data_IF_303467697658
#
_entry.id   IF_303467697658
#
_cell.length_a   1.000
_cell.length_b   1.000
_cell.length_c   1.000
_cell.angle_alpha   90.00
_cell.angle_beta   90.00
_cell.angle_gamma   90.00
#
_symmetry.space_group_name_H-M   'P 1'
#
loop_
_entity.id
_entity.type
_entity.pdbx_description
1 polymer ?
#
# COMPACT_ATOMS: atom_id res chain seq x y z
N UNK A 1 -27.63 26.10 -29.20
CA UNK A 1 -27.31 27.35 -27.99
C UNK A 1 -25.45 26.72 -27.77
N UNK A 2 -24.33 27.17 -27.56
CA UNK A 2 -23.17 26.52 -27.54
C UNK A 2 -23.09 26.20 -26.33
N UNK A 3 -22.13 25.12 -25.69
CA UNK A 3 -21.69 24.90 -24.46
C UNK A 3 -20.93 25.49 -23.97
N UNK A 4 -20.34 26.10 -24.53
CA UNK A 4 -19.63 27.42 -23.80
C UNK A 4 -20.12 28.83 -23.18
N UNK A 5 -21.46 28.79 -23.39
CA UNK A 5 -22.60 29.64 -22.71
C UNK A 5 -22.98 28.97 -21.45
N UNK A 6 -23.09 28.05 -21.22
CA UNK A 6 -23.79 27.25 -20.24
C UNK A 6 -22.94 27.76 -18.91
N UNK A 7 -23.94 28.15 -18.05
CA UNK A 7 -23.39 28.58 -16.64
C UNK A 7 -22.25 27.20 -15.37
N UNK A 8 -21.41 27.46 -14.82
CA UNK A 8 -20.30 26.55 -14.75
C UNK A 8 -21.24 25.17 -13.97
N UNK A 9 -21.84 25.33 -13.08
CA UNK A 9 -22.54 24.35 -12.21
C UNK A 9 -22.67 23.07 -13.49
N UNK A 10 -23.43 23.70 -14.35
CA UNK A 10 -24.19 22.57 -15.47
C UNK A 10 -23.22 21.90 -16.48
N UNK A 11 -21.91 23.06 -17.05
CA UNK A 11 -20.68 22.53 -17.61
C UNK A 11 -19.98 21.19 -16.41
N UNK A 12 -19.71 21.80 -15.02
CA UNK A 12 -18.64 20.73 -14.32
C UNK A 12 -19.92 19.40 -13.62
N UNK A 13 -21.18 19.85 -13.53
CA UNK A 13 -21.88 18.05 -13.64
C UNK A 13 -21.77 17.44 -15.55
N UNK A 14 -21.76 17.81 -16.40
CA UNK A 14 -21.77 17.44 -17.98
C UNK A 14 -19.81 16.82 -17.47
N UNK A 15 -19.08 17.57 -17.57
CA UNK A 15 -17.78 16.95 -17.27
C UNK A 15 -17.93 15.81 -15.83
N UNK A 16 -18.80 15.74 -15.29
CA UNK A 16 -18.88 14.48 -14.43
C UNK A 16 -19.46 13.05 -15.02
N UNK A 17 -19.88 13.28 -15.82
CA UNK A 17 -20.22 11.72 -16.86
C UNK A 17 -19.24 12.13 -17.69
N UNK A 18 -18.64 12.58 -18.16
CA UNK A 18 -17.33 12.34 -19.44
C UNK A 18 -16.41 11.06 -18.78
N UNK A 19 -15.92 10.81 -19.99
CA UNK A 19 -14.76 9.84 -19.57
C UNK A 19 -13.35 10.57 -19.62
N UNK A 20 -12.31 10.36 -19.53
CA UNK A 20 -11.07 10.89 -19.81
C UNK A 20 -10.60 11.32 -20.50
N UNK A 21 -10.68 10.68 -21.88
CA UNK A 21 -10.77 10.83 -23.28
C UNK A 21 -11.42 11.66 -24.08
N UNK A 22 -12.81 11.88 -23.43
CA UNK A 22 -14.08 12.36 -23.68
C UNK A 22 -13.71 14.11 -23.01
N UNK A 23 -13.20 13.78 -21.79
CA UNK A 23 -13.17 15.24 -21.29
C UNK A 23 -11.66 15.88 -21.46
N UNK A 24 -10.78 14.93 -22.21
CA UNK A 24 -9.13 15.89 -22.54
C UNK A 24 -9.86 16.13 -24.01
N UNK A 25 -10.88 15.82 -24.74
CA UNK A 25 -10.82 16.23 -25.99
C UNK A 25 -11.85 17.57 -26.11
N UNK A 26 -12.40 17.71 -24.97
CA UNK A 26 -13.40 18.94 -24.96
C UNK A 26 -12.27 20.23 -24.58
N UNK A 27 -11.81 19.58 -22.99
CA UNK A 27 -10.88 20.94 -22.72
C UNK A 27 -9.76 21.27 -23.97
N UNK A 28 -9.76 20.50 -24.67
CA UNK A 28 -8.70 20.70 -26.61
C UNK A 28 -9.62 21.47 -27.48
N UNK A 29 -11.03 21.38 -27.47
CA UNK A 29 -11.69 21.88 -28.25
C UNK A 29 -11.80 23.69 -28.04
N UNK A 30 -12.09 24.34 -26.96
CA UNK A 30 -11.79 25.44 -26.60
C UNK A 30 -11.49 25.82 -25.16
N UNK A 31 -11.20 27.52 -24.84
CA UNK A 31 -9.88 27.91 -24.15
C UNK A 31 -10.81 28.31 -22.53
N UNK A 32 -12.39 28.47 -22.80
CA UNK A 32 -12.95 28.79 -21.85
C UNK A 32 -13.85 27.68 -21.45
N UNK A 33 -14.20 26.32 -22.06
CA UNK A 33 -14.37 24.95 -21.77
C UNK A 33 -12.85 24.11 -20.80
N UNK A 34 -11.88 24.51 -21.46
CA UNK A 34 -10.84 24.24 -20.63
C UNK A 34 -10.62 24.44 -19.08
N UNK A 35 -10.87 26.36 -18.97
CA UNK A 35 -10.85 27.00 -17.76
C UNK A 35 -12.45 26.49 -16.64
N UNK A 36 -13.02 26.58 -17.52
CA UNK A 36 -14.41 25.64 -16.62
C UNK A 36 -14.72 24.23 -16.23
N UNK A 37 -13.46 23.17 -16.92
CA UNK A 37 -13.64 22.38 -16.55
C UNK A 37 -12.40 21.71 -15.73
N UNK A 38 -11.05 23.00 -15.52
CA UNK A 38 -9.99 22.52 -14.86
C UNK A 38 -10.32 22.23 -13.57
N UNK A 39 -11.28 22.68 -12.75
CA UNK A 39 -11.59 22.68 -11.20
C UNK A 39 -11.83 20.85 -11.18
N UNK A 40 -13.28 20.80 -12.05
CA UNK A 40 -13.76 18.94 -11.86
C UNK A 40 -12.61 18.24 -12.22
N UNK A 41 -11.95 18.50 -13.39
CA UNK A 41 -10.94 17.73 -14.02
C UNK A 41 -9.87 17.28 -13.02
N UNK A 42 -9.08 18.89 -12.11
CA UNK A 42 -8.18 18.45 -11.61
C UNK A 42 -8.56 17.86 -9.81
N UNK A 43 -9.70 17.72 -9.75
CA UNK A 43 -9.72 17.30 -8.41
C UNK A 43 -10.01 15.45 -8.77
N UNK A 44 -10.69 15.13 -10.12
CA UNK A 44 -10.83 13.70 -10.33
C UNK A 44 -9.54 12.90 -10.35
N UNK A 45 -8.89 13.36 -11.19
CA UNK A 45 -7.34 12.64 -11.88
C UNK A 45 -6.01 13.23 -10.94
N UNK A 46 -6.29 14.20 -9.93
CA UNK A 46 -5.14 14.69 -9.70
C UNK A 46 -5.25 14.79 -7.76
N UNK A 47 -6.79 13.85 -7.66
CA UNK A 47 -6.65 13.78 -6.14
C UNK A 47 -5.48 12.73 -5.41
N UNK A 48 -5.56 11.83 -6.61
CA UNK A 48 -5.09 10.10 -6.19
C UNK A 48 -3.89 9.98 -6.72
N UNK A 49 -2.46 9.63 -6.52
CA UNK A 49 -1.55 8.89 -6.95
C UNK A 49 -1.22 7.82 -6.82
N UNK A 50 -0.86 6.60 -7.01
CA UNK A 50 -0.51 5.53 -7.15
C UNK A 50 0.73 5.44 -7.77
N UNK A 51 1.85 5.04 -7.00
CA UNK A 51 3.27 5.01 -7.71
C UNK A 51 3.74 3.30 -7.35
N UNK A 52 4.82 3.33 -8.03
CA UNK A 52 5.40 2.26 -7.22
C UNK A 52 7.30 2.81 -6.61
N UNK A 53 7.44 2.45 -5.69
CA UNK A 53 8.66 2.26 -4.92
C UNK A 53 10.10 2.46 -6.25
N UNK A 54 10.29 2.55 -7.07
CA UNK A 54 11.14 2.95 -8.28
C UNK A 54 11.55 4.19 -8.04
N UNK A 55 13.00 4.21 -8.55
CA UNK A 55 13.76 5.76 -8.98
C UNK A 55 12.78 5.97 -9.97
N UNK A 56 12.60 5.76 -11.17
CA UNK A 56 11.50 6.41 -11.77
C UNK A 56 9.95 6.46 -10.86
N UNK A 57 9.51 5.73 -10.28
CA UNK A 57 8.25 6.67 -9.26
C UNK A 57 8.55 7.33 -8.35
N UNK A 58 9.28 7.37 -7.79
CA UNK A 58 9.99 8.46 -6.94
C UNK A 58 10.30 9.90 -7.79
N UNK A 59 10.79 9.75 -8.94
CA UNK A 59 11.45 10.73 -10.09
C UNK A 59 10.21 11.32 -10.93
N UNK A 60 9.14 11.08 -10.44
CA UNK A 60 7.85 11.36 -11.05
C UNK A 60 6.89 11.92 -10.18
N UNK A 61 7.43 11.48 -8.59
CA UNK A 61 7.05 12.19 -7.75
C UNK A 61 7.29 13.36 -7.66
N UNK A 62 9.02 13.52 -7.50
CA UNK A 62 9.33 15.17 -7.59
C UNK A 62 9.60 15.60 -8.84
N UNK A 63 8.59 15.91 -9.77
CA UNK A 63 8.50 16.17 -10.70
C UNK A 63 6.92 16.62 -10.33
N UNK A 64 6.08 15.92 -9.52
CA UNK A 64 4.91 16.27 -9.60
C UNK A 64 4.76 17.34 -8.19
N UNK A 65 5.57 17.26 -7.43
CA UNK A 65 6.22 18.32 -6.00
C UNK A 65 6.69 19.40 -6.57
N UNK A 66 7.38 19.55 -7.75
CA UNK A 66 7.19 21.14 -8.25
C UNK A 66 6.30 21.87 -9.03
N UNK A 67 5.40 20.94 -9.62
CA UNK A 67 3.96 21.66 -9.63
C UNK A 67 2.73 21.62 -8.70
N UNK A 68 2.94 23.11 -8.59
CA UNK A 68 2.24 23.31 -7.14
C UNK A 68 0.74 23.48 -7.42
N UNK A 69 0.02 23.04 -8.64
CA UNK A 69 -1.45 23.37 -8.94
C UNK A 69 -1.96 21.84 -8.99
N UNK A 70 -0.88 21.18 -8.86
CA UNK A 70 -1.34 19.20 -9.06
C UNK A 70 -1.30 19.11 -7.49
N UNK A 71 0.31 19.76 -6.44
CA UNK A 71 0.07 19.70 -5.37
C UNK A 71 -0.63 19.73 -4.07
N UNK A 72 -1.81 21.16 -4.78
CA UNK A 72 -2.54 21.55 -3.36
C UNK A 72 -3.97 20.76 -3.88
N UNK A 73 -3.84 19.74 -5.12
CA UNK A 73 -4.86 19.01 -5.27
C UNK A 73 -4.84 17.43 -4.45
N UNK A 74 -3.36 17.01 -4.52
CA UNK A 74 -3.17 15.76 -4.23
C UNK A 74 -3.75 15.44 -3.00
N UNK A 75 -4.23 14.38 -2.37
CA UNK A 75 -5.37 13.88 -0.92
C UNK A 75 -4.90 12.32 -1.15
N UNK A 76 -4.46 11.68 -1.79
CA UNK A 76 -4.20 10.27 -1.38
C UNK A 76 -3.28 10.17 -2.25
N UNK A 77 -2.13 9.09 -1.46
CA UNK A 77 -0.83 8.57 -2.27
C UNK A 77 -1.02 6.79 -1.55
N UNK A 78 -0.89 6.49 -2.80
CA UNK A 78 -1.29 4.69 -2.88
C UNK A 78 0.20 4.16 -3.07
N UNK A 79 1.24 3.90 -2.50
CA UNK A 79 2.68 2.95 -2.85
C UNK A 79 2.04 1.79 -3.00
N UNK A 80 2.33 1.51 -4.18
CA UNK A 80 1.70 0.08 -5.03
C UNK A 80 3.29 -0.67 -4.25
N UNK A 81 2.94 -1.60 -3.44
CA UNK A 81 4.05 -2.95 -3.56
C UNK A 81 4.44 -3.70 -4.94
N UNK A 82 5.28 -3.68 -5.32
CA UNK A 82 6.25 -4.18 -6.16
C UNK A 82 5.64 -5.55 -6.90
N UNK A 83 4.61 -6.65 -5.95
CA UNK A 83 4.71 -7.67 -6.39
C UNK A 83 3.24 -7.91 -7.43
N UNK A 84 2.79 -6.67 -7.57
CA UNK A 84 1.63 -6.40 -8.74
C UNK A 84 2.29 -6.50 -9.78
N UNK A 85 3.75 -6.40 -10.23
CA UNK A 85 4.62 -6.22 -11.48
C UNK A 85 3.92 -8.07 -11.65
N UNK A 86 2.96 -8.78 -12.16
CA UNK A 86 2.75 -9.62 -12.85
C UNK A 86 3.70 -10.31 -13.78
N UNK A 87 4.29 -11.33 -13.24
CA UNK A 87 4.89 -12.65 -14.24
C UNK A 87 4.29 -14.06 -14.31
N UNK A 88 3.20 -13.53 -14.73
CA UNK A 88 2.06 -14.65 -14.85
C UNK A 88 2.94 -15.93 -15.31
N UNK A 89 3.45 -17.19 -14.52
CA UNK A 89 3.19 -18.15 -14.96
C UNK A 89 2.84 -19.60 -14.06
N UNK A 90 1.75 -18.88 -12.80
CA UNK A 90 1.18 -20.05 -12.62
C UNK A 90 -0.13 -19.88 -11.84
N UNK A 91 -0.88 -20.47 -12.49
CA UNK A 91 -3.08 -20.36 -12.07
C UNK A 91 -3.51 -20.48 -10.76
N UNK A 92 -2.55 -20.23 -9.82
CA UNK A 92 -2.85 -20.63 -8.50
C UNK A 92 -3.23 -19.18 -8.26
N UNK A 93 -4.87 -18.68 -7.71
CA UNK A 93 -5.69 -17.92 -7.75
C UNK A 93 -5.09 -16.85 -6.66
N UNK A 94 -4.76 -15.76 -7.25
CA UNK A 94 -4.05 -14.68 -6.31
C UNK A 94 -4.70 -13.64 -5.95
N UNK A 95 -6.29 -14.20 -5.53
CA UNK A 95 -7.99 -13.87 -5.46
C UNK A 95 -7.50 -13.13 -4.00
N UNK A 96 -6.53 -13.81 -2.98
CA UNK A 96 -6.47 -13.45 -1.72
C UNK A 96 -5.32 -13.16 -1.10
N UNK A 97 -4.54 -12.24 -2.06
CA UNK A 97 -3.58 -11.33 -1.57
C UNK A 97 -3.84 -9.95 -2.02
N UNK A 98 -5.11 -9.85 -2.85
CA UNK A 98 -5.06 -8.11 -3.40
C UNK A 98 -5.33 -7.78 -1.76
N UNK A 99 -4.61 -6.66 -1.30
CA UNK A 99 -4.77 -5.63 -0.79
C UNK A 99 -6.79 -5.07 -1.14
N UNK A 100 -7.51 -5.34 -0.11
CA UNK A 100 -8.48 -5.35 -0.42
C UNK A 100 -8.82 -5.12 -1.92
N UNK A 101 -9.48 -5.80 -2.81
CA UNK A 101 -9.77 -4.91 -4.06
C UNK A 101 -11.37 -4.11 -3.75
N UNK A 102 -11.85 -4.28 -2.58
CA UNK A 102 -12.92 -3.28 -2.19
C UNK A 102 -13.02 -1.53 -2.03
N UNK A 103 -11.07 -1.63 -2.32
CA UNK A 103 -10.78 -0.19 -2.51
C UNK A 103 -10.27 -0.14 -4.11
N UNK A 104 -10.61 -1.05 -4.73
CA UNK A 104 -10.79 -1.28 -5.93
C UNK A 104 -12.07 -1.73 -6.60
N UNK A 105 -12.94 -0.81 -6.13
CA UNK A 105 -13.81 -1.20 -7.10
C UNK A 105 -13.51 -0.23 -8.63
N UNK A 106 -13.48 -1.17 -9.41
CA UNK A 106 -14.14 -0.36 -10.58
C UNK A 106 -14.89 0.16 -11.18
N UNK A 107 -14.43 2.01 -10.30
CA UNK A 107 -15.56 3.19 -11.16
C UNK A 107 -15.61 2.48 -12.51
N UNK A 108 -16.22 1.96 -12.87
CA UNK A 108 -16.65 1.99 -14.48
C UNK A 108 -16.40 4.09 -15.06
N UNK A 109 -15.30 4.01 -15.56
CA UNK A 109 -15.12 5.36 -15.56
C UNK A 109 -13.95 6.18 -14.35
N UNK A 110 -13.29 5.79 -14.34
CA UNK A 110 -11.70 6.25 -13.38
C UNK A 110 -10.72 6.08 -14.06
N UNK A 111 -10.30 6.79 -15.15
CA UNK A 111 -8.67 6.18 -15.41
C UNK A 111 -8.03 6.57 -14.64
N UNK A 112 -7.31 5.88 -13.86
CA UNK A 112 -6.28 5.66 -13.01
C UNK A 112 -5.16 5.70 -13.97
N UNK A 113 -4.51 7.02 -13.66
CA UNK A 113 -3.20 7.55 -14.31
C UNK A 113 -2.16 6.48 -13.33
N UNK A 114 -1.96 4.96 -13.95
CA UNK A 114 -1.23 4.44 -13.74
C UNK A 114 0.19 4.60 -14.69
N UNK A 115 0.88 4.98 -14.36
CA UNK A 115 2.21 4.80 -14.98
C UNK A 115 2.77 3.57 -15.04
N UNK A 116 2.22 2.44 -16.12
CA UNK A 116 2.66 1.53 -16.17
C UNK A 116 4.16 1.45 -17.87
N UNK A 117 5.20 0.77 -17.42
CA UNK A 117 6.18 0.77 -18.19
C UNK A 117 6.43 -0.89 -17.29
N UNK A 118 7.07 -1.85 -17.74
CA UNK A 118 7.54 -2.79 -17.86
C UNK A 118 9.04 -2.56 -16.56
N UNK A 119 9.29 -2.79 -15.61
CA UNK A 119 10.34 -2.40 -14.64
C UNK A 119 11.03 -3.70 -14.49
N UNK A 120 12.48 -3.15 -14.99
CA UNK A 120 13.47 -4.29 -14.77
C UNK A 120 13.39 -4.94 -13.15
N UNK A 121 13.99 -6.10 -12.63
CA UNK A 121 14.08 -6.49 -11.41
C UNK A 121 15.12 -5.81 -10.83
N UNK A 122 16.18 -5.01 -11.16
CA UNK A 122 16.98 -4.17 -10.64
C UNK A 122 16.56 -2.31 -10.58
N UNK A 123 15.58 -2.44 -10.83
CA UNK A 123 15.11 -0.64 -10.73
C UNK A 123 14.36 -0.46 -9.40
N UNK A 124 14.25 -1.64 -8.45
CA UNK A 124 13.53 -1.59 -7.39
C UNK A 124 14.47 -0.67 -6.37
N UNK A 125 14.14 0.69 -5.77
CA UNK A 125 14.77 0.96 -4.39
C UNK A 125 14.55 0.02 -3.22
N UNK A 126 15.91 0.00 -2.71
CA UNK A 126 15.73 -0.78 -1.43
C UNK A 126 16.36 0.70 -0.43
N UNK A 127 15.56 0.97 0.79
CA UNK A 127 16.00 2.15 1.57
C UNK A 127 16.99 0.81 2.48
N UNK A 128 18.14 1.02 1.91
CA UNK A 128 19.85 0.65 2.73
C UNK A 128 19.79 1.50 4.21
N UNK A 129 19.16 2.51 4.36
CA UNK A 129 18.81 3.09 5.50
C UNK A 129 18.08 4.13 6.00
N UNK A 130 18.57 4.70 6.66
CA UNK A 130 17.41 5.44 7.35
C UNK A 130 17.09 6.94 6.69
N UNK A 131 17.77 7.49 6.17
CA UNK A 131 17.89 8.88 5.76
C UNK A 131 17.36 8.52 4.50
N UNK A 132 17.50 7.47 3.60
CA UNK A 132 16.58 7.42 2.58
C UNK A 132 15.07 7.00 2.32
N UNK A 133 14.66 6.59 3.43
CA UNK A 133 13.32 6.74 4.04
C UNK A 133 12.91 7.96 4.59
N UNK A 134 13.53 8.46 5.17
CA UNK A 134 13.44 10.28 5.69
C UNK A 134 12.94 11.01 4.25
N UNK A 135 14.31 10.55 3.20
CA UNK A 135 13.81 11.59 2.27
C UNK A 135 12.59 11.24 0.92
N UNK A 136 12.22 9.56 1.43
CA UNK A 136 10.71 9.06 0.63
C UNK A 136 9.41 9.87 1.08
N UNK A 137 9.38 9.76 2.73
CA UNK A 137 8.53 11.05 3.52
C UNK A 137 8.83 12.38 2.86
N UNK A 138 9.19 12.89 3.17
CA UNK A 138 9.99 14.38 2.69
C UNK A 138 8.93 14.65 1.45
N UNK A 139 9.32 14.09 0.44
CA UNK A 139 8.64 14.37 -0.97
C UNK A 139 7.35 13.50 -1.15
N UNK A 140 6.93 12.74 -0.22
CA UNK A 140 5.20 12.63 0.01
C UNK A 140 4.46 13.37 0.81
N UNK A 141 5.43 14.54 1.74
CA UNK A 141 4.89 16.03 2.35
C UNK A 141 4.93 16.67 0.98
N UNK A 142 5.73 16.89 0.45
CA UNK A 142 5.99 18.09 -0.55
C UNK A 142 4.97 17.54 -2.04
N UNK A 143 4.69 16.04 -1.94
CA UNK A 143 3.50 15.88 -3.27
C UNK A 143 2.32 16.29 -2.71
N UNK A 144 1.54 15.61 -1.31
CA UNK A 144 1.00 16.10 -0.60
C UNK A 144 0.41 16.37 0.40
N UNK A 145 0.39 17.49 0.53
CA UNK A 145 0.07 18.46 1.47
C UNK A 145 -0.86 18.54 2.26
N UNK A 146 -1.99 18.13 1.32
CA UNK A 146 -3.21 17.84 2.42
C UNK A 146 -3.83 16.41 2.28
N UNK A 147 -2.85 15.61 2.14
CA UNK A 147 -2.54 14.31 2.47
C UNK A 147 -3.73 13.97 3.78
N UNK A 148 -4.99 12.79 2.84
CA UNK A 148 -6.01 12.65 3.78
C UNK A 148 -6.00 11.10 3.62
N UNK A 149 -5.29 10.09 2.73
CA UNK A 149 -5.11 9.10 2.20
C UNK A 149 -3.21 8.74 1.82
N UNK A 150 -3.09 7.54 3.23
CA UNK A 150 -1.89 7.12 2.87
C UNK A 150 -1.51 5.46 2.91
N UNK A 151 -1.65 5.09 1.69
CA UNK A 151 -0.78 3.15 1.74
C UNK A 151 0.67 3.47 1.75
N UNK A 152 1.13 2.84 2.30
CA UNK A 152 2.54 3.04 2.45
C UNK A 152 3.12 1.63 2.39
N UNK A 153 4.11 1.17 1.78
CA UNK A 153 5.06 -0.34 1.48
C UNK A 153 6.11 -0.48 1.34
N UNK A 154 6.56 -0.70 2.61
CA UNK A 154 8.33 -1.40 2.41
C UNK A 154 8.43 -2.03 1.16
N UNK A 155 7.98 -3.45 1.06
CA UNK A 155 8.08 -3.86 -0.18
C UNK A 155 8.55 -5.15 0.05
N UNK A 156 8.68 -6.32 -0.54
CA UNK A 156 8.78 -8.31 0.23
C UNK A 156 10.29 -8.28 0.26
N UNK A 157 10.84 -7.51 0.44
CA UNK A 157 12.37 -7.26 0.93
C UNK A 157 12.59 -7.28 2.31
N UNK A 158 11.45 -7.38 3.12
CA UNK A 158 12.26 -7.81 4.80
C UNK A 158 12.48 -8.86 4.59
N UNK A 159 13.80 -8.80 5.40
CA UNK A 159 14.88 -9.71 5.39
C UNK A 159 15.28 -9.06 6.47
N UNK A 160 16.27 -10.25 7.29
CA UNK A 160 17.04 -10.19 8.41
C UNK A 160 17.46 -8.53 9.12
N UNK A 161 18.19 -8.41 7.79
CA UNK A 161 18.91 -6.89 7.71
C UNK A 161 18.38 -6.00 7.13
N UNK A 162 17.01 -5.83 7.28
CA UNK A 162 16.09 -4.56 7.05
C UNK A 162 16.11 -3.67 7.95
N UNK A 163 16.81 -2.07 8.15
CA UNK A 163 16.64 -1.55 9.47
C UNK A 163 15.34 -1.21 9.42
N UNK A 164 14.95 -0.98 10.61
CA UNK A 164 13.40 -1.16 11.38
C UNK A 164 13.22 0.76 10.43
N UNK A 165 11.90 1.20 10.32
CA UNK A 165 11.37 2.16 9.79
C UNK A 165 11.43 3.23 10.47
N UNK A 166 12.26 4.56 10.62
CA UNK A 166 12.68 5.45 11.39
C UNK A 166 11.03 6.20 12.16
N UNK A 167 9.94 5.46 11.68
CA UNK A 167 8.57 6.39 12.00
C UNK A 167 8.36 7.35 13.18
N UNK A 168 9.20 7.09 14.36
CA UNK A 168 9.44 8.39 15.51
C UNK A 168 10.52 9.13 15.43
N UNK A 169 10.82 9.57 14.12
CA UNK A 169 11.68 10.64 13.30
C UNK A 169 11.01 11.51 12.77
N UNK A 170 10.26 10.80 11.87
CA UNK A 170 9.23 10.78 11.21
C UNK A 170 8.03 11.56 11.79
N UNK A 171 7.83 11.40 12.93
CA UNK A 171 6.45 11.71 13.81
C UNK A 171 6.87 13.44 13.98
N UNK A 172 8.43 13.17 14.23
CA UNK A 172 8.63 14.72 14.84
C UNK A 172 8.53 15.93 13.95
N UNK A 173 8.98 15.76 12.23
CA UNK A 173 8.78 16.30 11.35
C UNK A 173 7.81 16.10 10.61
N UNK A 174 6.77 15.80 10.98
CA UNK A 174 5.00 15.65 9.69
C UNK A 174 4.00 15.87 10.76
N UNK A 175 3.49 16.35 11.50
CA UNK A 175 1.93 16.06 11.51
C UNK A 175 0.82 16.05 10.54
N UNK A 176 0.56 14.94 10.97
CA UNK A 176 -0.55 14.43 10.16
C UNK A 176 -1.93 14.89 10.39
N UNK A 177 -2.74 16.09 10.31
CA UNK A 177 -3.79 16.78 10.91
C UNK A 177 -4.78 16.51 10.22
N UNK A 178 -4.63 15.86 8.61
CA UNK A 178 -5.58 15.53 7.90
C UNK A 178 -5.69 14.30 7.27
N UNK A 179 -4.96 13.52 7.93
CA UNK A 179 -5.00 11.86 7.67
C UNK A 179 -5.90 11.14 7.96
N UNK A 180 -6.72 10.74 7.35
CA UNK A 180 -8.07 9.68 7.65
C UNK A 180 -7.96 8.25 7.54
N UNK A 181 -7.01 7.68 6.75
CA UNK A 181 -6.79 6.41 6.20
C UNK A 181 -5.44 6.39 6.08
N UNK A 182 -4.86 4.86 6.98
CA UNK A 182 -3.35 4.79 6.88
C UNK A 182 -3.57 3.66 6.67
N UNK A 183 -2.90 2.48 5.69
CA UNK A 183 -2.57 1.21 5.48
C UNK A 183 -1.07 1.55 5.41
N UNK A 184 -0.49 0.51 6.59
CA UNK A 184 0.67 0.02 6.37
C UNK A 184 1.00 -2.11 6.05
N UNK A 185 1.99 -1.77 4.80
CA UNK A 185 2.03 -3.07 3.98
C UNK A 185 3.11 -3.37 4.27
N UNK A 186 3.67 -4.77 4.92
CA UNK A 186 5.29 -5.48 4.63
C UNK A 186 5.72 -3.78 4.95
N UNK A 187 5.86 -3.73 6.63
CA UNK A 187 6.95 -2.62 7.31
C UNK A 187 7.37 -3.69 8.30
N UNK A 188 9.08 -2.82 8.58
CA UNK A 188 9.52 -3.69 9.81
C UNK A 188 9.33 -2.01 10.37
N UNK A 189 8.99 -2.13 11.47
CA UNK A 189 8.91 -0.97 12.60
C UNK A 189 9.67 -1.10 13.85
N UNK A 190 9.33 -0.03 15.22
CA UNK A 190 9.09 -0.34 16.34
C UNK A 190 7.50 -0.54 16.83
N UNK A 191 6.77 -0.58 17.69
CA UNK A 191 6.35 -0.13 18.96
C UNK A 191 5.93 1.20 19.10
N UNK A 192 7.14 1.90 19.76
CA UNK A 192 7.45 3.01 20.19
C UNK A 192 7.23 4.13 18.94
N UNK A 193 7.87 4.01 17.85
CA UNK A 193 7.85 4.59 15.88
C UNK A 193 6.40 4.61 15.78
N UNK A 194 5.83 3.36 15.65
CA UNK A 194 4.16 3.21 15.26
C UNK A 194 3.29 4.39 16.05
N UNK A 195 3.30 4.46 17.58
CA UNK A 195 2.55 4.98 18.61
C UNK A 195 2.93 7.10 18.02
N UNK A 196 4.29 6.89 18.27
CA UNK A 196 4.74 8.61 17.25
C UNK A 196 4.10 8.53 16.50
N UNK A 197 3.70 8.30 15.37
CA UNK A 197 3.35 8.38 14.43
C UNK A 197 1.77 8.13 14.14
N UNK A 198 1.47 7.43 15.26
CA UNK A 198 -0.47 7.46 15.26
C UNK A 198 -0.47 8.37 15.67
N UNK A 199 -0.12 8.83 17.25
CA UNK A 199 -0.35 10.22 18.21
C UNK A 199 -0.35 11.38 17.42
N UNK A 200 0.60 11.32 16.15
CA UNK A 200 0.38 13.07 15.00
C UNK A 200 -0.94 12.92 14.09
N UNK A 201 -1.41 11.59 13.91
CA UNK A 201 -2.91 11.19 13.40
C UNK A 201 -4.35 11.22 13.88
N UNK A 202 -3.83 10.88 15.25
CA UNK A 202 -5.27 10.17 16.09
C UNK A 202 -6.50 10.83 16.20
N UNK A 203 -6.28 12.57 15.83
CA UNK A 203 -7.86 13.44 16.08
C UNK A 203 -8.57 13.13 14.64
N UNK A 204 -7.93 12.39 13.77
CA UNK A 204 -8.42 12.56 12.10
C UNK A 204 -9.01 11.35 12.05
N UNK A 205 -7.65 10.14 12.05
CA UNK A 205 -7.66 8.42 11.71
C UNK A 205 -9.26 7.90 11.98
N UNK A 206 -9.60 7.82 10.90
CA UNK A 206 -10.63 6.96 11.02
C UNK A 206 -10.59 5.48 10.23
N UNK A 207 -9.69 5.15 9.44
CA UNK A 207 -9.36 3.68 9.09
C UNK A 207 -8.40 3.55 9.11
N UNK A 208 -7.49 2.40 9.62
CA UNK A 208 -6.18 2.08 10.33
C UNK A 208 -6.11 0.07 9.92
N UNK A 209 -4.84 -0.02 8.85
CA UNK A 209 -4.79 -1.33 8.25
C UNK A 209 -2.85 -1.72 8.39
N UNK A 210 -3.16 -2.69 9.12
CA UNK A 210 -1.55 -3.22 9.61
C UNK A 210 -1.66 -4.72 8.69
N UNK A 211 -0.66 -4.97 7.64
CA UNK A 211 -0.71 -6.16 7.15
C UNK A 211 0.59 -6.33 6.89
N UNK A 212 1.06 -7.81 7.09
CA UNK A 212 2.58 -8.64 7.15
C UNK A 212 3.27 -7.19 7.90
N UNK A 213 3.25 -6.80 8.90
CA UNK A 213 3.86 -5.88 10.23
C UNK A 213 4.72 -6.81 10.77
N UNK A 214 6.33 -6.44 10.68
CA UNK A 214 7.06 -7.03 11.94
C UNK A 214 7.06 -5.68 12.92
N UNK A 215 7.02 -5.62 14.46
CA UNK A 215 7.53 -4.89 15.35
C UNK A 215 8.29 -5.43 16.03
N UNK A 216 9.80 -4.93 15.72
CA UNK A 216 11.16 -5.07 16.48
C UNK A 216 11.09 -4.11 17.70
N UNK A 217 10.72 -5.06 18.98
CA UNK A 217 11.01 -4.37 19.93
C UNK A 217 12.01 -5.41 21.00
N UNK A 218 12.83 -5.22 20.73
CA UNK A 218 13.97 -6.44 21.21
C UNK A 218 14.57 -5.54 22.70
N UNK A 219 13.83 -5.18 23.40
CA UNK A 219 13.76 -4.56 24.64
C UNK A 219 12.88 -4.90 25.20
N UNK A 220 11.62 -5.26 24.94
CA UNK A 220 10.39 -5.38 25.70
C UNK A 220 10.00 -7.16 25.77
N UNK A 221 9.70 -7.65 27.10
CA UNK A 221 9.15 -8.92 26.72
C UNK A 221 7.26 -9.34 26.39
N UNK A 222 7.37 -9.59 24.95
CA UNK A 222 6.69 -10.10 24.17
C UNK A 222 5.21 -9.71 24.28
N UNK A 223 4.41 -10.24 25.72
CA UNK A 223 3.42 -10.06 26.17
C UNK A 223 2.99 -8.68 26.52
N UNK A 224 3.93 -8.29 27.29
CA UNK A 224 3.82 -6.93 27.87
C UNK A 224 4.09 -5.61 26.25
N UNK A 225 4.48 -5.88 24.96
CA UNK A 225 4.81 -5.18 24.19
C UNK A 225 2.99 -5.11 23.61
N UNK A 226 2.80 -6.30 23.23
CA UNK A 226 1.09 -6.19 22.82
C UNK A 226 0.07 -5.66 23.60
N UNK A 227 0.48 -5.88 25.14
CA UNK A 227 -0.63 -4.90 25.92
C UNK A 227 -0.59 -3.80 25.89
N UNK A 228 0.58 -3.23 26.08
CA UNK A 228 1.37 -1.86 25.77
C UNK A 228 0.79 -1.31 24.74
N UNK A 229 0.86 -2.00 23.76
CA UNK A 229 0.12 -1.55 21.87
C UNK A 229 -1.68 -1.39 21.95
N UNK A 230 -1.93 -2.54 22.90
CA UNK A 230 -3.14 -2.94 23.06
C UNK A 230 -3.68 -1.62 23.63
N UNK A 231 -3.65 -1.34 24.46
CA UNK A 231 -4.08 -0.20 25.53
C UNK A 231 -4.00 1.12 25.19
N UNK A 232 -2.80 1.17 24.08
CA UNK A 232 -2.77 2.36 23.33
C UNK A 232 -3.82 2.64 22.35
N UNK A 233 -3.68 1.52 21.77
CA UNK A 233 -5.30 1.53 20.28
C UNK A 233 -6.36 1.84 21.09
N UNK A 234 -6.80 1.02 22.15
CA UNK A 234 -8.09 1.31 23.49
C UNK A 234 -7.93 2.39 23.63
N UNK A 235 -7.43 3.29 24.05
CA UNK A 235 -7.10 4.09 24.92
C UNK A 235 -7.08 6.13 24.05
N UNK A 236 -6.26 5.95 22.88
CA UNK A 236 -5.74 6.58 22.11
C UNK A 236 -6.60 6.53 20.76
N UNK A 237 -7.34 5.75 19.90
CA UNK A 237 -7.70 5.82 18.60
C UNK A 237 -9.35 5.91 18.97
N UNK A 238 -9.89 6.38 17.96
CA UNK A 238 -11.46 6.23 17.54
C UNK A 238 -11.47 6.07 16.23
N UNK A 239 -11.31 4.62 15.88
CA UNK A 239 -11.45 4.01 14.30
C UNK A 239 -12.68 4.13 14.44
N UNK A 240 -12.98 3.94 12.90
CA UNK A 240 -14.49 3.86 12.17
C UNK A 240 -13.82 2.26 11.55
N UNK A 241 -12.82 2.01 11.36
CA UNK A 241 -12.43 0.63 10.60
C UNK A 241 -11.15 0.87 10.75
N UNK A 242 -10.85 -0.91 11.62
CA UNK A 242 -9.34 -1.61 11.74
C UNK A 242 -9.06 -2.85 11.27
N UNK A 243 -8.36 -3.08 10.68
CA UNK A 243 -8.00 -3.89 10.13
C UNK A 243 -6.66 -4.59 10.24
N UNK A 244 -6.14 -5.66 11.44
CA UNK A 244 -5.17 -6.44 11.08
C UNK A 244 -4.54 -7.60 10.82
N UNK A 245 -3.79 -8.06 9.91
CA UNK A 245 -3.23 -9.32 9.42
C UNK A 245 -1.77 -9.64 9.74
N UNK A 246 -1.03 -10.62 10.28
CA UNK A 246 0.22 -11.29 9.64
C UNK A 246 1.14 -10.35 10.37
N UNK A 247 0.67 -10.08 11.95
CA UNK A 247 1.51 -9.39 12.26
C UNK A 247 2.71 -10.33 13.36
N UNK A 248 3.79 -9.86 13.13
CA UNK A 248 5.22 -10.42 13.71
C UNK A 248 5.48 -9.31 14.83
N UNK A 249 5.93 -9.95 16.32
CA UNK A 249 6.49 -9.27 16.91
C UNK A 249 8.04 -9.83 17.57
N UNK A 250 8.85 -9.76 17.20
CA UNK A 250 10.76 -9.70 16.90
C UNK A 250 10.51 -11.40 16.69
N UNK A 251 10.62 -11.31 15.40
CA UNK A 251 10.16 -12.51 14.67
C UNK A 251 9.20 -13.92 14.80
N UNK A 252 8.35 -13.35 15.87
CA UNK A 252 7.41 -14.55 16.12
C UNK A 252 5.83 -14.13 15.66
N UNK A 253 5.30 -14.80 14.57
CA UNK A 253 4.25 -14.56 14.31
C UNK A 253 2.87 -14.72 15.53
N UNK A 254 1.67 -13.52 15.18
CA UNK A 254 0.89 -13.45 16.10
C UNK A 254 -0.48 -13.82 15.38
N UNK A 255 -0.85 -14.76 16.29
CA UNK A 255 -2.46 -15.22 15.43
C UNK A 255 -3.42 -14.39 16.57
N UNK A 256 -4.86 -13.87 16.17
CA UNK A 256 -5.55 -13.13 17.02
C UNK A 256 -6.68 -13.95 17.29
N UNK A 257 -7.38 -14.09 18.39
CA UNK A 257 -8.11 -14.92 18.98
C UNK A 257 -9.13 -13.64 19.60
N UNK A 258 -10.71 -13.90 18.49
CA UNK A 258 -11.78 -13.41 18.89
C UNK A 258 -12.67 -12.78 19.66
N UNK A 259 -13.87 -12.76 19.94
CA UNK A 259 -15.24 -13.05 20.93
C UNK A 259 -15.29 -13.70 21.51
N UNK A 260 -15.26 -14.95 21.22
CA UNK A 260 -15.66 -16.08 21.71
C UNK A 260 -14.45 -17.02 21.71
N UNK A 261 -14.30 -17.64 22.94
CA UNK A 261 -13.09 -18.87 23.05
C UNK A 261 -13.06 -19.98 22.49
N UNK A 262 -14.30 -20.03 21.98
CA UNK A 262 -14.55 -21.19 20.62
C UNK A 262 -14.49 -20.68 19.39
N UNK A 263 -14.14 -19.60 18.98
CA UNK A 263 -13.40 -19.05 17.56
C UNK A 263 -12.01 -19.29 17.49
N UNK A 264 -11.95 -19.95 16.54
CA UNK A 264 -10.13 -20.43 15.98
C UNK A 264 -9.18 -18.90 16.01
N UNK A 265 -8.17 -19.16 16.60
CA UNK A 265 -7.43 -18.42 16.21
C UNK A 265 -7.03 -18.04 14.81
N UNK A 266 -7.16 -16.32 14.11
CA UNK A 266 -6.97 -16.71 12.78
C UNK A 266 -5.75 -15.65 12.65
N UNK A 267 -5.13 -15.24 11.71
CA UNK A 267 -3.98 -14.62 11.06
C UNK A 267 -4.08 -13.02 10.95
N UNK A 268 -5.62 -12.68 11.18
CA UNK A 268 -5.86 -11.59 11.26
C UNK A 268 -7.12 -10.72 12.33
N UNK A 269 -7.61 -9.64 12.20
CA UNK A 269 -8.47 -8.97 12.96
C UNK A 269 -9.42 -7.91 11.99
N UNK A 270 -10.83 -7.71 12.17
CA UNK A 270 -11.52 -6.95 11.05
C UNK A 270 -12.39 -5.94 12.39
N UNK A 271 -12.36 -4.85 12.17
CA UNK A 271 -13.16 -3.80 13.36
C UNK A 271 -13.81 -3.09 12.11
N UNK A 272 -15.39 -3.24 12.09
CA UNK A 272 -16.15 -2.13 11.24
C UNK A 272 -17.44 -1.74 12.38
N UNK A 273 -17.34 -0.49 12.35
CA UNK A 273 -17.99 0.07 13.88
C UNK A 273 -19.47 -0.37 13.16
N UNK A 274 -20.10 -0.25 11.55
CA UNK A 274 -21.46 0.03 11.23
C UNK A 274 -21.54 -1.90 11.45
N UNK A 275 -20.83 -3.20 11.66
CA UNK A 275 -21.14 -4.17 11.59
C UNK A 275 -20.70 -4.41 13.37
N UNK A 276 -20.21 -4.10 13.93
CA UNK A 276 -19.38 -4.51 15.28
C UNK A 276 -20.42 -4.76 16.39
N UNK A 277 -21.35 -3.43 16.12
CA UNK A 277 -22.68 -2.68 16.97
C UNK A 277 -22.01 -2.89 18.82
N UNK A 278 -20.56 -2.38 18.34
CA UNK A 278 -19.68 -2.23 19.41
C UNK A 278 -18.64 -1.23 19.35
N UNK A 279 -18.49 -0.41 19.95
CA UNK A 279 -17.15 0.82 19.80
C UNK A 279 -15.95 -0.11 19.71
N UNK A 280 -14.93 0.56 19.19
CA UNK A 280 -13.66 0.24 18.97
C UNK A 280 -12.35 -0.32 20.48
N UNK A 281 -12.60 0.71 21.02
CA UNK A 281 -11.98 0.47 22.59
C UNK A 281 -12.70 -1.00 23.22
N UNK A 282 -14.16 -1.43 23.10
CA UNK A 282 -14.69 -2.61 23.83
C UNK A 282 -14.01 -3.77 22.67
N UNK A 283 -13.97 -3.09 21.59
CA UNK A 283 -13.39 -4.33 20.51
C UNK A 283 -12.50 -4.67 20.63
N UNK A 284 -11.41 -3.77 20.94
CA UNK A 284 -10.13 -4.33 21.43
C UNK A 284 -9.66 -4.99 22.64
N UNK A 285 -10.69 -4.56 23.75
CA UNK A 285 -10.21 -5.60 25.07
C UNK A 285 -11.10 -7.08 24.47
N UNK A 286 -11.32 -7.05 23.73
CA UNK A 286 -12.34 -8.82 23.13
C UNK A 286 -10.46 -9.13 22.64
N UNK A 287 -9.98 -8.79 22.16
CA UNK A 287 -9.18 -9.31 21.28
C UNK A 287 -7.56 -9.80 22.05
N UNK A 288 -7.48 -11.19 22.07
CA UNK A 288 -6.11 -11.94 22.48
C UNK A 288 -5.27 -12.44 21.58
N UNK A 289 -3.68 -12.12 21.53
CA UNK A 289 -2.96 -12.27 20.76
C UNK A 289 -2.53 -14.12 21.24
N UNK A 290 -2.14 -14.81 20.26
CA UNK A 290 -2.01 -16.05 20.61
C UNK A 290 -0.67 -16.60 19.42
N UNK A 291 0.06 -17.52 19.98
CA UNK A 291 1.34 -17.63 19.58
C UNK A 291 1.08 -19.00 19.58
N UNK A 292 0.76 -19.05 17.82
CA UNK A 292 0.99 -20.72 17.70
C UNK A 292 2.71 -21.50 17.55
N UNK A 293 2.89 -21.89 18.37
CA UNK A 293 4.35 -22.65 18.43
C UNK A 293 4.32 -23.53 17.57
N UNK A 294 3.09 -23.94 16.22
CA UNK A 294 3.48 -24.54 15.00
C UNK A 294 3.45 -24.08 13.79
N UNK A 295 3.43 -22.79 13.66
CA UNK A 295 3.38 -21.77 12.57
C UNK A 295 5.05 -21.60 11.91
N UNK A 296 5.19 -21.83 10.36
CA UNK A 296 5.79 -20.94 9.66
C UNK A 296 5.91 -19.75 9.80
N UNK A 297 7.45 -19.05 10.20
CA UNK A 297 7.33 -17.87 10.39
C UNK A 297 7.14 -16.86 9.45
N UNK A 298 6.56 -15.53 9.53
CA UNK A 298 6.37 -14.48 8.13
C UNK A 298 7.31 -15.03 6.77
N UNK A 299 8.91 -15.25 7.48
CA UNK A 299 9.69 -15.93 6.91
C UNK A 299 9.90 -17.05 6.14
N UNK A 300 9.34 -17.74 6.28
CA UNK A 300 8.75 -19.40 5.77
C UNK A 300 7.72 -18.77 4.81
N UNK A 301 6.72 -18.19 5.08
CA UNK A 301 5.61 -17.99 3.89
C UNK A 301 6.78 -17.05 2.72
N UNK A 302 7.28 -16.19 2.91
CA UNK A 302 8.42 -15.64 2.58
C UNK A 302 9.30 -16.07 1.74
N UNK A 303 9.88 -17.37 2.20
CA UNK A 303 10.49 -18.04 1.23
C UNK A 303 10.29 -19.05 0.71
N UNK A 304 9.27 -19.59 1.07
CA UNK A 304 8.20 -20.70 -0.02
C UNK A 304 7.85 -20.36 -0.99
N UNK A 305 7.72 -18.84 -0.83
CA UNK A 305 7.13 -17.68 -2.32
C UNK A 305 8.50 -17.63 -3.51
N UNK A 306 9.52 -17.11 -2.74
CA UNK A 306 10.54 -17.02 -3.66
C UNK A 306 11.08 -18.43 -4.04
N UNK A 307 11.14 -19.38 -2.99
CA UNK A 307 11.31 -21.03 -3.49
C UNK A 307 10.35 -21.16 -5.09
N UNK A 308 9.34 -21.20 -4.59
CA UNK A 308 7.89 -21.60 -5.87
C UNK A 308 8.68 -20.56 -6.76
N UNK A 309 8.50 -19.28 -6.76
CA UNK A 309 9.46 -18.27 -8.05
C UNK A 309 10.73 -18.73 -8.60
N UNK A 310 12.17 -19.65 -7.89
CA UNK A 310 13.62 -19.87 -8.63
C UNK A 310 13.27 -21.50 -9.41
N UNK A 311 12.17 -22.80 -9.21
CA UNK A 311 11.76 -23.76 -10.09
C UNK A 311 12.51 -23.19 -11.39
N UNK A 312 13.44 -23.50 -11.84
CA UNK A 312 12.74 -23.48 -13.68
C UNK A 312 12.13 -24.78 -14.25
N UNK A 313 11.13 -24.75 -14.07
CA UNK A 313 10.47 -25.96 -15.28
C UNK A 313 11.18 -26.92 -15.62
N UNK A 314 11.57 -27.73 -14.77
CA UNK A 314 11.71 -28.96 -15.53
C UNK A 314 10.76 -30.38 -15.60
N UNK A 315 10.87 -30.96 -17.15
CA UNK A 315 10.03 -31.67 -17.96
C UNK A 315 9.11 -30.85 -18.75
N UNK A 316 9.22 -31.00 -19.67
CA UNK A 316 8.55 -31.65 -20.80
C UNK A 316 9.49 -32.15 -22.17
N UNK A 317 10.12 -33.03 -22.34
CA UNK A 317 10.97 -33.35 -23.53
C UNK A 317 11.07 -34.82 -23.42
N UNK A 318 9.96 -36.07 -23.63
CA UNK A 318 10.42 -37.05 -23.59
C UNK A 318 10.22 -37.23 -25.88
N UNK A 319 10.96 -38.11 -26.00
CA UNK A 319 10.69 -38.10 -27.29
C UNK A 319 10.62 -37.35 -28.39
N UNK A 320 11.46 -37.40 -29.56
CA UNK A 320 11.80 -38.65 -30.45
C UNK A 320 13.28 -38.79 -31.29
N UNK A 321 13.65 -39.75 -31.74
CA UNK A 321 14.50 -40.16 -32.79
C UNK A 321 15.91 -39.12 -33.30
N UNK A 322 16.92 -39.56 -33.15
CA UNK A 322 18.10 -40.19 -34.11
C UNK A 322 18.28 -39.67 -35.24
N UNK A 323 19.65 -39.27 -35.11
CA UNK A 323 20.44 -40.05 -36.08
C UNK A 323 22.06 -39.15 -35.90
N UNK A 324 23.10 -40.03 -36.49
CA UNK A 324 24.59 -39.95 -36.86
C UNK A 324 25.21 -38.32 -36.44
N UNK A 325 25.74 -38.55 -35.80
CA UNK A 325 27.28 -37.57 -35.76
C UNK A 325 28.12 -37.91 -36.97
N UNK A 326 28.25 -36.80 -38.13
CA UNK A 326 29.86 -36.70 -38.73
C UNK A 326 30.58 -34.99 -38.28
N UNK A 327 31.72 -35.65 -37.63
CA UNK A 327 32.50 -34.50 -37.53
C UNK A 327 32.97 -33.87 -38.85
N UNK A 328 33.75 -32.41 -38.88
CA UNK A 328 35.06 -32.60 -40.39
C UNK A 328 35.03 -31.19 -40.76
N UNK A 329 35.41 -30.40 -40.43
CA UNK A 329 36.20 -29.05 -40.97
C UNK A 329 35.84 -27.60 -41.50
N UNK A 330 36.55 -26.77 -41.15
CA UNK A 330 37.21 -25.45 -40.91
C UNK A 330 37.22 -25.19 -42.70
N UNK A 331 37.16 -23.91 -42.76
CA UNK A 331 37.57 -23.00 -43.97
C UNK A 331 37.26 -22.56 -45.26
N UNK A 332 36.99 -21.49 -45.79
CA UNK A 332 37.01 -20.78 -47.00
C UNK A 332 36.64 -21.25 -48.10
#
# INVERSE_FOLDING_TARGET
>A
MSITSLPLELVREICSYLQLSELQALRLTDRKLYQQSLDTFSDRYFKSFRFLATSDGLRNLEKIAKVGFIRERVQELWMIPTIFEGTNRNKKRMSDYAVSSKSCERLQGASDVVFRRPVGFDDILKPHDATTVLTWFDLIIKVAPRLKVLAFSQGHYIGHDQPALPFGKLSRHIQFTQLKELHLHWIHLTSGDLKSFLTTAKPTLSTFTLFAVILDDRTSTQSLLWKLLWDFFRDELSLQRFSMAKIACDHQQYWIRGLDDLTEPSEGAEFDVETAGISFSKWIDRLTPVILNRGKCLWDIQREYQETRRMPSRVLASTDRGRASIDVIDSA
#
